data_IF_991963657543
#
_entry.id   IF_991963657543
#
_cell.length_a   1.000
_cell.length_b   1.000
_cell.length_c   1.000
_cell.angle_alpha   90.00
_cell.angle_beta   90.00
_cell.angle_gamma   90.00
#
_symmetry.space_group_name_H-M   'P 1'
#
loop_
_entity.id
_entity.type
_entity.pdbx_description
1 polymer ?
#
# COMPACT_ATOMS: atom_id res chain seq x y z
N UNK A 1 -9.62 -1.24 -14.52
CA UNK A 1 -9.68 -0.96 -13.22
C UNK A 1 -9.68 0.39 -12.73
N UNK A 2 -10.85 0.46 -11.78
CA UNK A 2 -11.19 1.67 -11.15
C UNK A 2 -9.43 2.10 -10.46
N UNK A 3 -8.55 2.86 -10.74
CA UNK A 3 -7.90 3.70 -9.80
C UNK A 3 -8.44 4.17 -8.52
N UNK A 4 -7.90 4.26 -7.17
CA UNK A 4 -7.86 4.47 -6.49
C UNK A 4 -7.70 5.95 -6.62
N UNK A 5 -8.99 6.71 -6.00
CA UNK A 5 -8.05 8.36 -6.01
C UNK A 5 -6.97 8.84 -5.68
N UNK A 6 -6.47 9.91 -6.53
CA UNK A 6 -5.04 10.27 -6.03
C UNK A 6 -5.11 10.28 -4.78
N UNK A 7 -3.90 10.21 -4.02
CA UNK A 7 -4.04 10.75 -2.67
C UNK A 7 -3.51 11.87 -1.89
N UNK A 8 -4.23 12.33 -0.88
CA UNK A 8 -3.90 14.12 -0.88
C UNK A 8 -2.50 14.70 -0.49
N UNK A 9 -2.18 13.05 0.08
CA UNK A 9 -0.29 13.03 0.70
C UNK A 9 0.54 12.84 -0.44
N UNK A 10 1.70 13.64 -0.70
CA UNK A 10 2.68 13.21 -1.76
C UNK A 10 3.03 12.00 -1.67
N UNK A 11 3.61 11.01 -2.30
CA UNK A 11 4.44 10.04 -2.85
C UNK A 11 5.85 10.11 -1.84
N UNK A 12 6.59 11.22 -1.74
CA UNK A 12 7.26 11.60 -1.14
C UNK A 12 7.29 11.44 0.29
N UNK A 13 6.17 12.55 0.62
CA UNK A 13 5.57 12.64 2.14
C UNK A 13 5.76 11.44 2.93
N UNK A 14 4.92 10.33 2.22
CA UNK A 14 4.49 8.97 2.26
C UNK A 14 5.60 8.22 2.81
N UNK A 15 6.68 7.96 1.74
CA UNK A 15 7.86 7.78 1.92
C UNK A 15 8.34 7.81 2.68
N UNK A 16 8.68 9.20 3.40
CA UNK A 16 9.48 9.50 4.61
C UNK A 16 8.58 9.20 5.90
N UNK A 17 7.24 9.33 5.77
CA UNK A 17 6.26 8.77 6.88
C UNK A 17 6.81 7.27 7.29
N UNK A 18 6.33 6.10 5.93
CA UNK A 18 6.84 4.70 6.18
C UNK A 18 8.15 4.57 6.63
N UNK A 19 9.51 5.41 6.67
CA UNK A 19 10.81 4.87 6.39
C UNK A 19 11.05 5.39 8.02
N UNK A 20 9.90 6.16 8.45
CA UNK A 20 9.95 6.50 10.18
C UNK A 20 10.00 5.35 11.01
N UNK A 21 8.64 4.65 10.65
CA UNK A 21 8.46 3.42 11.52
C UNK A 21 9.75 2.44 11.76
N UNK A 22 9.63 2.06 13.12
CA UNK A 22 10.39 0.84 13.68
C UNK A 22 10.44 -0.31 13.22
N UNK A 23 9.68 -0.90 12.59
CA UNK A 23 9.36 -2.17 12.12
C UNK A 23 9.73 -1.90 10.77
N UNK A 24 10.41 -0.97 10.29
CA UNK A 24 10.71 -0.49 8.98
C UNK A 24 12.55 -0.08 8.60
N UNK A 25 12.93 -1.43 8.11
CA UNK A 25 14.01 -1.06 7.53
C UNK A 25 14.72 -0.34 6.43
N UNK A 26 13.79 -0.69 5.19
CA UNK A 26 14.15 0.43 3.96
C UNK A 26 12.60 -0.34 3.47
N UNK A 27 12.57 1.28 2.57
CA UNK A 27 11.34 1.72 1.98
C UNK A 27 11.36 2.36 0.67
N UNK A 28 10.94 1.90 -0.14
CA UNK A 28 11.43 2.93 -2.07
C UNK A 28 10.05 2.95 -2.20
N UNK A 29 10.37 4.08 -3.18
CA UNK A 29 8.85 3.91 -4.50
C UNK A 29 9.41 3.36 -5.21
N UNK A 30 7.67 2.70 -5.65
CA UNK A 30 7.66 1.90 -6.51
C UNK A 30 7.42 2.16 -8.16
N UNK A 31 7.76 1.22 -9.10
CA UNK A 31 8.12 1.64 -10.52
C UNK A 31 6.50 2.00 -10.41
N UNK A 32 6.04 2.71 -11.61
CA UNK A 32 4.96 3.31 -11.75
C UNK A 32 4.19 2.74 -13.54
N UNK A 33 5.73 2.39 -14.28
CA UNK A 33 5.28 1.39 -15.24
C UNK A 33 5.11 -0.18 -15.29
N UNK A 34 5.87 -0.61 -14.26
CA UNK A 34 6.05 -1.96 -13.71
C UNK A 34 6.41 -2.28 -12.28
N UNK A 35 5.26 -2.66 -11.57
CA UNK A 35 5.34 -2.97 -10.17
C UNK A 35 6.30 -4.27 -9.75
N UNK A 36 6.74 -4.87 -10.74
CA UNK A 36 7.23 -5.70 -10.60
C UNK A 36 8.83 -5.72 -10.77
N UNK A 37 9.51 -5.11 -11.61
CA UNK A 37 10.68 -4.38 -11.43
C UNK A 37 11.02 -4.36 -10.37
N UNK A 38 10.16 -3.66 -9.46
CA UNK A 38 10.70 -3.58 -7.78
C UNK A 38 11.07 -4.86 -7.27
N UNK A 39 10.03 -5.63 -7.10
CA UNK A 39 10.30 -6.90 -6.70
C UNK A 39 11.82 -7.77 -7.03
N UNK A 40 11.25 -7.74 -8.76
CA UNK A 40 12.93 -7.94 -9.33
C UNK A 40 14.43 -7.91 -8.62
N UNK A 41 14.16 -6.27 -8.36
CA UNK A 41 15.46 -5.73 -7.67
C UNK A 41 15.65 -5.98 -6.29
N UNK A 42 14.34 -6.02 -5.32
CA UNK A 42 14.96 -6.83 -4.23
C UNK A 42 14.50 -8.08 -3.57
N UNK A 43 14.58 -8.91 -4.69
CA UNK A 43 14.21 -10.41 -4.51
C UNK A 43 13.89 -10.74 -3.00
N UNK A 44 12.85 -10.23 -2.80
CA UNK A 44 12.08 -10.45 -1.21
C UNK A 44 11.73 -12.20 -1.55
N UNK A 45 11.89 -12.76 -0.28
CA UNK A 45 11.65 -14.17 -0.02
C UNK A 45 9.92 -14.36 0.50
N UNK A 46 8.99 -13.49 0.70
CA UNK A 46 8.16 -13.60 1.28
C UNK A 46 7.22 -11.69 0.91
N UNK A 47 6.05 -11.87 0.31
CA UNK A 47 4.81 -10.71 -0.05
C UNK A 47 4.23 -11.09 0.52
N UNK A 48 3.55 -9.82 1.34
CA UNK A 48 2.62 -9.89 2.09
C UNK A 48 1.42 -8.63 1.53
N UNK A 49 0.61 -9.24 1.27
CA UNK A 49 -0.59 -8.54 0.54
C UNK A 49 -2.05 -8.50 1.85
N UNK A 50 -2.09 -6.65 1.58
CA UNK A 50 -3.01 -6.44 2.42
C UNK A 50 -4.19 -7.00 2.55
N UNK A 51 -5.59 -6.92 3.49
CA UNK A 51 -6.88 -6.79 3.71
C UNK A 51 -7.29 -6.57 2.32
N UNK A 52 -7.52 -5.18 2.08
CA UNK A 52 -8.04 -4.01 1.04
C UNK A 52 -7.34 -4.49 -0.44
N UNK A 53 -5.82 -5.07 -0.70
CA UNK A 53 -5.69 -5.74 -1.68
C UNK A 53 -5.81 -6.23 -2.24
N UNK A 54 -7.14 -6.04 -3.32
CA UNK A 54 -7.77 -7.29 -4.27
C UNK A 54 -7.07 -7.82 -5.61
N UNK A 55 -5.52 -8.06 -5.34
CA UNK A 55 -5.17 -8.76 -6.23
C UNK A 55 -5.18 -9.66 -6.56
N UNK A 56 -5.63 -10.58 -7.83
CA UNK A 56 -5.33 -12.00 -8.08
C UNK A 56 -4.50 -12.85 -7.72
N UNK A 57 -3.83 -13.81 -6.59
CA UNK A 57 -3.07 -14.18 -6.03
C UNK A 57 -2.27 -14.91 -7.66
N UNK A 58 -2.97 -16.00 -8.20
CA UNK A 58 -2.88 -16.58 -9.30
C UNK A 58 -2.56 -15.73 -10.47
N UNK A 59 -2.28 -14.62 -10.62
CA UNK A 59 -2.00 -13.71 -11.69
C UNK A 59 -0.23 -13.47 -11.16
N UNK A 60 -0.45 -13.19 -9.83
CA UNK A 60 0.68 -12.61 -9.12
C UNK A 60 1.66 -13.94 -8.91
N UNK A 61 1.41 -15.14 -8.69
CA UNK A 61 2.29 -16.00 -8.94
C UNK A 61 3.12 -16.52 -10.22
N UNK A 62 1.88 -16.42 -11.44
CA UNK A 62 2.44 -16.65 -12.32
C UNK A 62 3.66 -15.54 -13.71
N UNK A 63 3.10 -13.92 -12.66
CA UNK A 63 4.11 -13.24 -13.41
C UNK A 63 4.99 -13.19 -12.44
N UNK A 64 5.34 -13.61 -11.56
CA UNK A 64 6.67 -13.96 -10.51
C UNK A 64 7.11 -14.91 -11.03
N UNK A 65 6.91 -16.15 -11.44
CA UNK A 65 7.51 -17.55 -11.96
C UNK A 65 7.87 -16.99 -13.11
N UNK A 66 7.60 -16.25 -13.98
CA UNK A 66 7.99 -16.08 -15.52
C UNK A 66 9.21 -15.10 -15.60
N UNK A 67 9.32 -14.29 -14.39
CA UNK A 67 10.40 -13.69 -13.99
C UNK A 67 11.12 -14.24 -13.15
N UNK A 68 11.46 -15.35 -12.91
CA UNK A 68 12.21 -16.28 -12.12
C UNK A 68 12.40 -15.58 -10.36
N UNK A 69 11.39 -15.54 -10.28
CA UNK A 69 11.04 -15.41 -8.47
C UNK A 69 10.25 -16.03 -8.00
N UNK A 70 10.28 -17.04 -6.99
CA UNK A 70 9.29 -17.69 -6.16
C UNK A 70 8.89 -17.14 -4.66
N UNK A 71 8.89 -15.88 -4.55
CA UNK A 71 8.37 -15.63 -3.17
C UNK A 71 6.86 -16.56 -2.49
N UNK A 72 7.12 -16.47 -0.98
CA UNK A 72 5.75 -16.79 -0.38
C UNK A 72 5.11 -15.72 -0.43
N UNK A 73 3.83 -15.87 -0.89
CA UNK A 73 2.56 -14.95 -0.48
C UNK A 73 1.61 -15.47 0.40
N UNK A 74 1.75 -14.23 1.31
CA UNK A 74 1.02 -14.52 2.61
C UNK A 74 -0.18 -13.14 2.60
N UNK A 75 -1.41 -13.73 2.54
CA UNK A 75 -2.64 -12.36 3.30
C UNK A 75 -2.97 -12.13 4.58
N UNK A 76 -2.71 -11.00 4.27
CA UNK A 76 -3.17 -10.80 6.05
C UNK A 76 -4.05 -10.04 6.26
N UNK A 77 -4.97 -10.70 6.74
CA UNK A 77 -6.74 -10.88 7.22
C UNK A 77 -7.59 -9.78 7.92
N UNK A 78 -6.44 -9.60 9.17
CA UNK A 78 -6.60 -8.63 9.96
C UNK A 78 -6.78 -7.07 9.78
N UNK A 79 -7.74 -6.72 10.01
CA UNK A 79 -7.55 -5.21 9.74
C UNK A 79 -8.22 -4.15 11.37
N UNK A 80 -7.16 -3.19 11.55
CA UNK A 80 -7.23 -2.45 12.84
C UNK A 80 -8.61 -1.97 13.23
N UNK A 81 -9.42 -1.84 14.13
CA UNK A 81 -11.08 -1.21 14.34
C UNK A 81 -10.62 0.07 14.86
N UNK A 82 -9.51 0.98 14.71
CA UNK A 82 -9.42 2.09 15.39
C UNK A 82 -10.45 3.46 14.61
N UNK A 83 -10.27 4.20 15.51
CA UNK A 83 -11.52 5.27 14.85
C UNK A 83 -10.99 5.91 13.82
N UNK A 84 -9.88 6.37 13.62
CA UNK A 84 -9.38 6.85 12.30
C UNK A 84 -8.52 6.04 11.55
N UNK A 85 -8.31 4.56 11.16
CA UNK A 85 -7.09 3.98 10.84
C UNK A 85 -7.86 3.76 9.25
N UNK A 86 -8.37 4.82 8.92
CA UNK A 86 -8.48 5.25 7.26
C UNK A 86 -8.55 6.56 6.85
N UNK A 87 -7.80 6.63 6.02
CA UNK A 87 -7.48 8.28 5.25
C UNK A 87 -8.80 8.68 4.84
N UNK A 88 -9.86 7.91 4.41
CA UNK A 88 -11.13 8.85 4.30
C UNK A 88 -12.30 8.76 5.72
N UNK A 89 -11.87 8.30 6.61
CA UNK A 89 -12.76 8.30 8.31
C UNK A 89 -11.49 9.34 8.61
N UNK A 90 -10.24 9.64 8.62
CA UNK A 90 -9.70 10.81 8.85
C UNK A 90 -10.56 11.96 8.09
N UNK A 91 -10.52 12.20 7.02
CA UNK A 91 -11.07 13.34 6.01
C UNK A 91 -12.74 13.45 6.47
N UNK A 92 -13.45 12.37 6.71
CA UNK A 92 -15.08 12.57 7.45
C UNK A 92 -14.47 13.07 8.13
N UNK A 93 -13.81 13.24 9.57
CA UNK A 93 -13.78 13.49 10.71
C UNK A 93 -13.55 15.30 10.78
N UNK A 94 -12.32 15.79 9.94
CA UNK A 94 -12.34 16.89 9.51
C UNK A 94 -13.37 17.46 9.00
N UNK A 95 -14.11 17.10 8.00
CA UNK A 95 -15.50 17.56 7.21
C UNK A 95 -16.33 17.63 7.98
N UNK A 96 -16.60 16.63 9.36
CA UNK A 96 -17.46 16.98 10.57
C UNK A 96 -17.57 17.83 11.34
N UNK A 97 -16.12 18.62 11.80
CA UNK A 97 -15.48 19.23 12.83
C UNK A 97 -15.71 21.02 11.63
N UNK A 98 -15.50 20.65 10.43
CA UNK A 98 -15.06 21.66 9.66
C UNK A 98 -16.51 22.80 8.19
N UNK A 99 -17.18 21.23 8.13
CA UNK A 99 -17.78 21.60 6.80
C UNK A 99 -19.50 22.47 6.68
N UNK A 100 -19.14 23.06 8.29
CA UNK A 100 -20.78 24.13 7.83
C UNK A 100 -20.00 25.66 8.08
N UNK A 101 -18.94 26.02 7.32
CA UNK A 101 -18.74 27.82 7.71
C UNK A 101 -17.43 28.11 8.56
N UNK A 102 -16.05 27.25 8.56
CA UNK A 102 -15.19 27.81 9.48
C UNK A 102 -13.87 27.34 8.77
N UNK A 103 -13.37 27.71 7.33
CA UNK A 103 -12.03 28.09 6.95
C UNK A 103 -12.28 28.96 6.59
#
# INVERSE_FOLDING_TARGET
MRHKPKPFVPEEQRLRMIKSLKAVDRAVLGEHKDIFRTIEHLRPDIITLGFDQHFDPSFLEAELSRRDLHPRIVRIEEQDLCELCSSRRIVAKILERFGKGRI
#
